data_IF_544020437736
#
_entry.id   IF_544020437736
#
_cell.length_a   1.000
_cell.length_b   1.000
_cell.length_c   1.000
_cell.angle_alpha   90.00
_cell.angle_beta   90.00
_cell.angle_gamma   90.00
#
_symmetry.space_group_name_H-M   'P 1'
#
loop_
_entity.id
_entity.type
_entity.pdbx_description
1 polymer ?
#
# COMPACT_ATOMS: atom_id res chain seq x y z
N UNK A 1 1.16 -0.81 26.53
CA UNK A 1 0.36 0.71 25.93
C UNK A 1 -1.10 0.04 25.75
N UNK A 2 -1.61 0.38 25.95
CA UNK A 2 -3.26 0.53 25.95
C UNK A 2 -3.60 1.49 24.62
N UNK A 3 -4.11 0.73 23.47
CA UNK A 3 -4.29 1.34 22.34
C UNK A 3 -5.72 2.37 22.59
N UNK A 4 -5.46 3.72 22.24
CA UNK A 4 -6.44 4.55 22.61
C UNK A 4 -8.28 4.11 22.55
N UNK A 5 -8.97 4.47 22.62
CA UNK A 5 -10.46 3.76 22.63
C UNK A 5 -11.00 3.91 21.41
N UNK A 6 -10.09 4.57 20.48
CA UNK A 6 -11.24 5.52 19.19
C UNK A 6 -10.09 5.00 18.14
N UNK A 7 -8.90 4.00 18.27
CA UNK A 7 -8.02 3.78 16.51
C UNK A 7 -8.40 2.83 15.94
N UNK A 8 -8.20 3.27 14.46
CA UNK A 8 -8.80 2.57 13.60
C UNK A 8 -7.86 0.91 13.64
N UNK A 9 -8.57 -0.12 13.20
CA UNK A 9 -8.15 -1.24 13.73
C UNK A 9 -8.62 -2.45 12.44
N UNK A 10 -7.78 -3.40 12.50
CA UNK A 10 -8.07 -4.66 11.17
C UNK A 10 -8.23 -5.62 12.23
N UNK A 11 -9.19 -6.64 11.92
CA UNK A 11 -10.38 -7.62 12.59
C UNK A 11 -9.89 -8.79 11.50
N UNK A 12 -9.05 -9.75 12.06
CA UNK A 12 -8.99 -11.36 12.03
C UNK A 12 -9.70 -12.11 12.28
N UNK A 13 -10.67 -12.63 11.72
CA UNK A 13 -12.08 -13.39 12.49
C UNK A 13 -11.60 -14.76 12.19
N UNK A 14 -12.33 -15.85 12.49
CA UNK A 14 -12.56 -17.20 12.58
C UNK A 14 -13.64 -17.83 13.02
N UNK A 15 -14.86 -18.46 12.10
CA UNK A 15 -15.52 -19.17 12.87
C UNK A 15 -15.87 -20.29 13.67
N UNK A 16 -16.64 -20.04 14.74
CA UNK A 16 -16.83 -21.55 15.10
C UNK A 16 -18.33 -22.58 14.78
N UNK A 17 -17.70 -23.88 14.48
CA UNK A 17 -18.38 -24.03 13.68
C UNK A 17 -18.22 -25.84 14.21
N UNK A 18 -19.64 -26.34 15.00
CA UNK A 18 -19.65 -27.78 15.51
C UNK A 18 -21.01 -28.40 14.22
N UNK A 19 -20.81 -29.36 14.39
CA UNK A 19 -21.63 -30.14 13.69
C UNK A 19 -22.38 -29.61 12.33
N UNK A 20 -21.32 -28.56 11.51
CA UNK A 20 -21.81 -28.27 10.45
C UNK A 20 -22.96 -26.92 10.67
N UNK A 21 -23.51 -26.52 12.22
CA UNK A 21 -23.98 -25.10 12.85
C UNK A 21 -22.96 -24.61 13.32
N UNK A 22 -23.26 -22.97 12.53
CA UNK A 22 -22.24 -21.78 13.36
C UNK A 22 -22.89 -21.24 14.84
N UNK A 23 -21.79 -21.13 16.03
CA UNK A 23 -21.83 -21.21 17.01
C UNK A 23 -21.27 -20.08 17.38
N UNK A 24 -20.61 -19.61 16.58
CA UNK A 24 -20.12 -18.08 17.13
C UNK A 24 -18.50 -17.64 16.01
N UNK A 25 -17.76 -17.08 16.66
CA UNK A 25 -16.47 -16.46 15.85
C UNK A 25 -15.48 -15.72 16.89
N UNK A 26 -14.61 -15.92 17.13
CA UNK A 26 -13.51 -15.33 17.24
C UNK A 26 -12.78 -14.51 16.47
N UNK A 27 -12.49 -13.64 17.10
CA UNK A 27 -11.77 -12.31 16.62
C UNK A 27 -9.69 -11.58 17.22
N UNK A 28 -9.43 -11.26 16.64
CA UNK A 28 -7.85 -10.56 16.65
C UNK A 28 -7.79 -9.29 16.33
N UNK A 29 -7.94 -7.95 17.00
CA UNK A 29 -7.93 -6.78 16.69
C UNK A 29 -6.20 -6.38 16.51
N UNK A 30 -6.02 -6.08 15.14
CA UNK A 30 -4.37 -5.25 15.32
C UNK A 30 -4.58 -3.75 15.34
N UNK A 31 -4.07 -3.35 15.64
CA UNK A 31 -4.19 -2.16 15.68
C UNK A 31 -2.93 -1.50 13.97
N UNK A 32 -3.64 -0.61 13.40
CA UNK A 32 -3.13 -0.55 12.05
C UNK A 32 -2.53 0.82 11.70
N UNK A 33 -1.84 1.40 12.54
CA UNK A 33 -0.84 2.63 12.92
C UNK A 33 -0.09 1.53 13.29
N UNK A 34 0.26 1.14 14.41
CA UNK A 34 1.37 0.30 14.71
C UNK A 34 1.84 -1.18 13.33
N UNK A 35 0.91 -1.52 13.40
CA UNK A 35 1.19 -1.98 11.70
C UNK A 35 1.24 -1.83 10.70
N UNK A 36 1.16 -0.42 10.05
CA UNK A 36 1.71 0.72 9.29
C UNK A 36 2.96 1.04 9.89
N UNK A 37 3.29 1.29 10.77
CA UNK A 37 4.70 1.99 11.57
C UNK A 37 5.43 1.18 11.09
N UNK A 38 5.72 -0.06 11.44
CA UNK A 38 6.25 -1.33 11.19
C UNK A 38 6.57 -1.74 9.82
N UNK A 39 5.54 -1.85 9.34
CA UNK A 39 5.60 -2.41 7.87
C UNK A 39 6.63 -1.46 6.82
N UNK A 40 6.12 0.00 6.71
CA UNK A 40 6.24 1.03 5.85
C UNK A 40 7.70 1.57 6.26
N UNK A 41 8.25 1.66 7.08
CA UNK A 41 9.27 1.79 7.83
C UNK A 41 10.77 1.07 6.98
N UNK A 42 10.32 -0.65 6.61
CA UNK A 42 11.04 -1.26 6.12
C UNK A 42 11.47 -0.93 4.34
N UNK A 43 10.27 -0.59 3.60
CA UNK A 43 10.33 -0.06 2.21
C UNK A 43 10.50 1.31 2.08
N UNK A 44 10.59 1.79 3.02
CA UNK A 44 10.93 3.99 2.97
C UNK A 44 12.61 4.06 2.21
N UNK A 45 12.41 4.80 1.23
CA UNK A 45 13.62 5.31 0.98
C UNK A 45 13.93 6.84 0.63
N UNK A 46 14.77 7.46 0.40
CA UNK A 46 14.97 8.78 -0.04
C UNK A 46 13.85 9.07 -1.07
N UNK A 47 13.80 8.37 -2.00
CA UNK A 47 13.06 8.13 -3.52
C UNK A 47 11.77 7.60 -3.60
N UNK A 48 11.32 6.76 -2.42
CA UNK A 48 10.41 5.54 -2.44
C UNK A 48 10.14 5.38 -1.30
N UNK A 49 8.72 5.03 -1.70
CA UNK A 49 8.15 4.44 -0.14
C UNK A 49 7.13 3.03 -1.05
N UNK A 50 6.58 2.21 0.85
CA UNK A 50 5.61 1.27 0.38
C UNK A 50 4.42 1.86 0.66
N UNK A 51 2.93 1.54 0.07
CA UNK A 51 1.62 1.48 0.84
C UNK A 51 0.99 0.23 0.33
N UNK A 52 -0.27 0.33 1.01
CA UNK A 52 -1.30 -0.74 0.50
C UNK A 52 -2.18 -0.44 0.09
N UNK A 53 -3.14 -1.00 -0.60
CA UNK A 53 -4.80 -0.50 -0.60
C UNK A 53 -5.09 -2.14 -1.00
N UNK A 54 -6.65 -2.20 -0.95
CA UNK A 54 -7.12 -2.98 -2.00
C UNK A 54 -7.83 -2.87 -3.81
N UNK A 55 -8.48 -3.74 -3.99
CA UNK A 55 -8.44 -3.80 -5.78
C UNK A 55 -9.58 -2.85 -6.22
N UNK A 56 -10.26 -1.85 -5.07
CA UNK A 56 -10.98 -0.99 -5.38
C UNK A 56 -10.00 -0.07 -5.21
N UNK A 57 -9.19 0.09 -4.97
CA UNK A 57 -8.04 1.50 -4.98
C UNK A 57 -8.66 2.01 -2.78
N UNK A 58 -9.10 1.31 -2.21
CA UNK A 58 -8.92 1.88 -0.67
C UNK A 58 -7.97 1.33 -0.16
N UNK A 59 -7.24 2.66 0.30
CA UNK A 59 -6.19 2.45 1.41
C UNK A 59 -6.29 1.69 2.70
N UNK A 60 -5.33 0.84 2.74
CA UNK A 60 -5.31 -0.30 3.74
C UNK A 60 -4.18 0.21 4.67
N UNK A 61 -3.34 0.38 4.23
CA UNK A 61 -1.86 0.63 5.17
C UNK A 61 -1.33 1.90 4.54
N UNK A 62 -0.73 3.41 5.28
CA UNK A 62 0.20 4.29 4.73
C UNK A 62 0.60 5.39 5.60
N UNK A 63 1.36 5.86 5.63
CA UNK A 63 2.53 6.50 6.29
C UNK A 63 1.86 7.99 6.58
N UNK A 64 0.96 8.47 5.96
CA UNK A 64 -0.02 9.60 6.25
C UNK A 64 -1.47 8.41 6.42
N UNK A 65 -1.74 8.83 7.76
CA UNK A 65 -2.65 8.06 8.48
C UNK A 65 -3.79 8.69 8.01
N UNK A 66 -4.13 9.68 7.64
CA UNK A 66 -5.55 10.57 7.32
C UNK A 66 -5.98 9.76 6.42
N UNK A 67 -5.10 9.14 5.36
CA UNK A 67 -5.51 8.78 4.07
C UNK A 67 -6.01 6.96 4.33
N UNK A 68 -5.68 6.34 5.32
CA UNK A 68 -5.93 5.09 5.72
C UNK A 68 -7.55 5.05 5.60
N UNK A 69 -8.52 4.09 5.29
CA UNK A 69 -9.82 3.60 4.62
C UNK A 69 -10.31 4.71 3.81
N UNK A 70 -9.48 5.40 3.48
CA UNK A 70 -9.64 5.93 1.83
C UNK A 70 -9.49 5.83 0.71
N UNK A 71 -10.41 6.28 -0.19
CA UNK A 71 -10.04 5.79 -1.58
C UNK A 71 -10.14 7.08 -2.49
N UNK A 72 -8.58 7.58 -2.74
CA UNK A 72 -8.77 8.68 -3.64
C UNK A 72 -8.18 8.99 -4.85
N UNK A 73 -8.23 10.14 -5.93
CA UNK A 73 -8.73 9.79 -7.19
C UNK A 73 -6.96 8.89 -7.46
N UNK A 74 -5.54 8.98 -7.00
CA UNK A 74 -4.86 8.69 -7.69
C UNK A 74 -4.99 6.86 -7.35
N UNK A 75 -5.68 6.45 -6.26
CA UNK A 75 -5.47 5.06 -6.04
C UNK A 75 -6.89 4.54 -6.74
N UNK A 76 -7.86 4.82 -7.24
CA UNK A 76 -8.56 4.72 -7.60
C UNK A 76 -8.18 4.53 -9.13
N UNK A 77 -6.82 5.30 -9.72
CA UNK A 77 -6.66 5.38 -10.69
C UNK A 77 -5.38 4.00 -11.30
N UNK A 78 -5.00 4.22 -10.18
CA UNK A 78 -3.49 2.49 -9.90
C UNK A 78 -4.31 1.70 -10.22
N UNK A 79 -5.60 1.61 -9.02
CA UNK A 79 -6.45 0.08 -9.03
C UNK A 79 -6.89 -0.50 -10.54
N UNK A 80 -7.27 0.79 -10.92
CA UNK A 80 -7.95 0.55 -12.58
C UNK A 80 -6.82 0.02 -13.49
N UNK A 81 -5.54 0.51 -13.37
CA UNK A 81 -4.53 0.64 -14.36
C UNK A 81 -3.85 -0.88 -13.93
N UNK A 82 -4.18 -1.62 -12.75
CA UNK A 82 -3.50 -2.59 -12.92
C UNK A 82 -4.22 -3.91 -12.68
N UNK A 83 -5.80 -3.52 -13.20
CA UNK A 83 -7.01 -4.59 -13.12
C UNK A 83 -6.85 -4.65 -14.69
N UNK A 84 -6.77 -3.51 -15.25
CA UNK A 84 -6.27 -3.38 -16.71
C UNK A 84 -5.28 -3.82 -17.31
N UNK A 85 -4.15 -4.08 -16.64
CA UNK A 85 -2.70 -4.66 -17.16
C UNK A 85 -2.16 -3.57 -17.48
N UNK A 86 -2.10 -2.52 -17.29
CA UNK A 86 -1.65 -0.97 -18.34
C UNK A 86 -0.39 -0.79 -17.37
N UNK A 87 0.64 -1.73 -17.36
CA UNK A 87 2.05 -1.64 -17.25
C UNK A 87 2.72 -1.08 -18.38
N UNK A 88 3.71 -0.64 -17.99
CA UNK A 88 4.83 -0.39 -19.12
C UNK A 88 5.95 -1.10 -19.42
N UNK A 89 6.92 -1.12 -20.37
CA UNK A 89 7.90 -2.29 -20.92
C UNK A 89 8.85 -2.84 -19.74
N UNK A 90 8.32 -2.03 -18.78
CA UNK A 90 9.29 -2.93 -17.00
C UNK A 90 8.18 -3.15 -16.25
N UNK A 91 6.95 -3.38 -16.41
CA UNK A 91 6.00 -3.78 -15.47
C UNK A 91 5.44 -2.76 -14.54
N UNK A 92 5.83 -1.20 -15.05
CA UNK A 92 5.46 0.15 -13.45
C UNK A 92 3.99 0.26 -14.45
N UNK A 93 3.68 0.93 -13.18
CA UNK A 93 2.47 2.22 -13.77
C UNK A 93 2.83 3.34 -13.67
N UNK A 94 2.60 4.39 -14.44
CA UNK A 94 2.76 5.61 -13.99
C UNK A 94 1.58 6.24 -13.23
N UNK A 95 1.78 7.79 -12.62
CA UNK A 95 0.72 7.45 -11.81
C UNK A 95 0.91 9.68 -11.38
N UNK A 96 0.07 10.16 -11.04
CA UNK A 96 0.18 11.18 -9.53
C UNK A 96 0.11 10.99 -8.31
N UNK A 97 0.83 11.00 -7.78
CA UNK A 97 0.53 11.26 -5.95
C UNK A 97 -0.61 12.17 -5.77
N UNK A 98 -1.36 12.15 -4.34
CA UNK A 98 -1.97 13.04 -3.76
C UNK A 98 -1.26 14.73 -3.39
N UNK A 99 -0.09 14.72 -3.69
CA UNK A 99 1.20 15.76 -3.52
C UNK A 99 1.19 16.07 -5.26
N UNK A 100 0.74 15.72 -6.15
CA UNK A 100 0.61 15.78 -7.76
C UNK A 100 2.16 15.74 -8.14
N UNK A 101 2.79 14.79 -7.28
CA UNK A 101 4.77 14.39 -8.20
C UNK A 101 4.35 13.06 -8.85
N UNK A 102 4.81 13.36 -9.94
CA UNK A 102 4.99 12.17 -10.69
C UNK A 102 6.00 10.55 -10.35
N UNK A 103 5.19 9.66 -10.01
CA UNK A 103 5.94 8.43 -9.27
C UNK A 103 5.45 7.00 -10.63
N UNK A 104 6.50 6.08 -10.15
CA UNK A 104 6.07 4.61 -11.02
C UNK A 104 5.88 3.84 -9.70
N UNK A 105 4.45 3.28 -9.62
CA UNK A 105 4.10 2.01 -8.93
C UNK A 105 4.39 0.90 -9.99
N UNK A 106 5.12 0.28 -8.53
CA UNK A 106 4.92 -1.58 -8.90
C UNK A 106 4.12 -2.08 -7.95
N UNK A 107 3.77 -3.36 -8.10
CA UNK A 107 2.97 -4.03 -7.67
C UNK A 107 2.78 -6.02 -7.55
N UNK A 108 2.24 -5.75 -5.79
CA UNK A 108 2.74 -7.20 -5.28
C UNK A 108 1.23 -8.08 -4.79
N UNK A 109 0.35 -8.82 -5.64
CA UNK A 109 -0.81 -9.22 -4.69
C UNK A 109 -0.30 -10.29 -3.85
N UNK A 110 -1.09 -9.94 -2.33
CA UNK A 110 -0.71 -10.25 -1.15
C UNK A 110 -1.86 -11.74 -0.93
N UNK A 111 -2.95 -11.49 -1.36
CA UNK A 111 -4.04 -12.41 -0.95
C UNK A 111 -5.71 -12.52 -2.42
N UNK A 112 -6.26 -13.74 -2.22
CA UNK A 112 -7.36 -13.93 -3.19
C UNK A 112 -8.47 -12.56 -2.41
N UNK A 113 -8.38 -11.62 -1.59
CA UNK A 113 -8.90 -10.75 -2.05
C UNK A 113 -8.94 -9.07 -2.01
N UNK A 114 -7.65 -9.49 -3.10
CA UNK A 114 -6.97 -8.26 -3.76
C UNK A 114 -6.45 -7.11 -3.33
N UNK A 115 -5.88 -7.85 -1.84
CA UNK A 115 -5.00 -6.57 -1.86
C UNK A 115 -3.43 -6.91 -1.97
N UNK A 116 -3.33 -5.09 -2.37
CA UNK A 116 -2.17 -4.97 -3.29
C UNK A 116 -1.08 -4.26 -2.27
N UNK A 117 0.05 -4.21 -2.42
CA UNK A 117 1.56 -3.80 -1.70
C UNK A 117 1.80 -3.12 -3.07
N UNK A 118 2.08 -1.81 -2.31
CA UNK A 118 2.97 -1.20 -3.91
C UNK A 118 3.94 -0.09 -3.41
N UNK A 119 4.68 -0.47 -4.16
CA UNK A 119 6.10 0.41 -4.93
C UNK A 119 6.06 1.86 -4.83
N UNK A 120 5.97 3.01 -4.80
CA UNK A 120 5.80 4.02 -5.34
C UNK A 120 7.23 4.85 -5.13
N UNK A 121 7.65 5.15 -6.75
CA UNK A 121 9.41 5.96 -6.73
C UNK A 121 9.38 7.09 -7.29
N UNK A 122 10.33 8.04 -7.29
CA UNK A 122 10.24 9.27 -7.57
C UNK A 122 10.56 8.85 -9.47
N UNK A 123 10.13 9.33 -10.43
CA UNK A 123 9.79 9.02 -12.09
C UNK A 123 11.01 9.80 -12.11
N UNK A 124 11.84 10.71 -11.69
CA UNK A 124 12.95 11.07 -11.76
C UNK A 124 14.17 10.80 -11.27
N UNK A 125 14.01 10.06 -9.93
CA UNK A 125 15.35 9.34 -9.58
C UNK A 125 16.70 9.08 -10.27
N UNK A 126 16.92 8.80 -11.72
CA UNK A 126 18.04 8.36 -12.40
C UNK A 126 18.32 9.83 -12.62
N UNK A 127 17.52 10.66 -12.98
CA UNK A 127 18.21 11.58 -13.85
C UNK A 127 18.63 12.99 -11.97
N UNK A 128 17.95 12.39 -10.75
CA UNK A 128 18.53 13.65 -9.59
C UNK A 128 19.27 13.23 -9.21
N UNK A 129 19.18 11.97 -9.15
CA UNK A 129 20.41 10.42 -7.98
C UNK A 129 21.51 10.17 -9.19
N UNK A 130 21.00 8.80 -9.83
CA UNK A 130 21.93 7.77 -10.24
C UNK A 130 22.92 8.82 -11.70
N UNK A 131 22.41 9.61 -12.13
CA UNK A 131 23.39 10.09 -13.54
C UNK A 131 24.23 11.17 -12.40
N UNK A 132 24.21 12.35 -11.70
CA UNK A 132 25.28 12.73 -11.22
C UNK A 132 26.32 11.53 -10.79
N UNK A 133 26.53 11.12 -10.21
CA UNK A 133 27.12 9.77 -9.46
C UNK A 133 27.58 9.08 -10.58
N UNK A 134 26.81 8.95 -11.38
CA UNK A 134 28.03 8.35 -12.76
C UNK A 134 28.61 9.30 -13.43
N UNK A 135 28.73 10.66 -13.27
CA UNK A 135 29.40 12.25 -13.81
C UNK A 135 30.50 12.17 -13.14
N UNK A 136 30.80 11.86 -12.02
CA UNK A 136 31.46 12.08 -10.68
C UNK A 136 33.15 11.21 -11.35
N UNK A 137 32.32 9.71 -11.75
CA UNK A 137 33.72 8.58 -12.35
C UNK A 137 34.03 8.85 -13.58
N UNK A 138 33.76 9.89 -14.44
CA UNK A 138 34.20 10.57 -15.47
C UNK A 138 35.65 11.77 -15.32
#
# INVERSE_FOLDING_TARGET
>A
MVAPEHDLCMTFSTPIVEGGKLLGATFTDVNIRLLSKKLLKMGKTEFGYVYFMDKDGIILLHDDESLINSSVKATKTLAAKFANKDFDENGLIAYKNTKGEDRYADFIELNDRGWLAISAMQKDVFTTNTMPLLKIQL
#
